data_IF_288237648042
#
_entry.id   IF_288237648042
#
_cell.length_a   1.000
_cell.length_b   1.000
_cell.length_c   1.000
_cell.angle_alpha   90.00
_cell.angle_beta   90.00
_cell.angle_gamma   90.00
#
_symmetry.space_group_name_H-M   'P 1'
#
loop_
_entity.id
_entity.type
_entity.pdbx_description
1 polymer ?
#
# COMPACT_ATOMS: atom_id res chain seq x y z
N UNK A 1 60.42 -49.94 -52.04
CA UNK A 1 59.28 -50.17 -52.31
C UNK A 1 58.55 -50.16 -51.22
N UNK A 2 57.77 -49.10 -51.45
CA UNK A 2 56.45 -48.40 -50.31
C UNK A 2 56.26 -48.92 -49.42
N UNK A 3 56.41 -47.46 -47.92
CA UNK A 3 55.55 -47.41 -47.10
C UNK A 3 54.60 -47.76 -47.19
N UNK A 4 53.48 -48.33 -46.96
CA UNK A 4 52.21 -48.49 -46.65
C UNK A 4 51.95 -47.84 -45.34
N UNK A 5 51.65 -46.28 -45.73
CA UNK A 5 50.83 -45.91 -45.12
C UNK A 5 49.49 -46.26 -44.28
N UNK A 6 49.43 -46.20 -43.13
CA UNK A 6 48.37 -46.75 -42.57
C UNK A 6 47.34 -45.65 -42.74
N UNK A 7 45.97 -46.01 -43.35
CA UNK A 7 44.43 -45.62 -43.37
C UNK A 7 44.51 -44.80 -41.94
N UNK A 8 44.48 -43.55 -41.98
CA UNK A 8 44.13 -42.41 -40.82
C UNK A 8 42.98 -42.67 -40.53
N UNK A 9 42.52 -43.48 -39.79
CA UNK A 9 41.19 -43.07 -39.47
C UNK A 9 40.41 -42.13 -39.08
N UNK A 10 39.70 -41.48 -39.77
CA UNK A 10 38.97 -40.18 -39.25
C UNK A 10 38.01 -40.44 -38.65
N UNK A 11 38.23 -40.53 -37.20
CA UNK A 11 37.06 -40.63 -35.68
C UNK A 11 36.56 -39.37 -35.79
N UNK A 12 35.06 -39.58 -36.72
CA UNK A 12 34.43 -38.46 -36.53
C UNK A 12 33.59 -38.16 -35.14
N UNK A 13 34.41 -37.40 -34.25
CA UNK A 13 33.94 -37.10 -33.26
C UNK A 13 32.51 -36.06 -32.91
N UNK A 14 31.22 -36.70 -32.83
CA UNK A 14 30.63 -35.99 -32.57
C UNK A 14 30.33 -34.91 -31.23
N UNK A 15 30.51 -33.76 -31.47
CA UNK A 15 30.74 -32.71 -31.08
C UNK A 15 29.62 -32.03 -29.92
N UNK A 16 28.55 -32.71 -29.69
CA UNK A 16 27.13 -32.94 -28.99
C UNK A 16 27.30 -34.02 -27.23
N UNK A 17 28.20 -35.17 -27.86
CA UNK A 17 28.07 -36.05 -26.81
C UNK A 17 29.06 -36.09 -25.74
N UNK A 18 28.44 -36.46 -24.98
CA UNK A 18 28.84 -36.39 -23.18
C UNK A 18 29.58 -37.50 -23.12
N UNK A 19 30.60 -37.49 -23.05
CA UNK A 19 31.87 -38.48 -22.83
C UNK A 19 33.19 -37.64 -22.21
N UNK A 20 33.83 -37.78 -21.33
CA UNK A 20 34.80 -37.90 -20.49
C UNK A 20 35.64 -37.83 -21.22
N UNK A 21 35.63 -38.05 -22.68
CA UNK A 21 36.73 -38.15 -24.12
C UNK A 21 36.66 -36.73 -24.32
N UNK A 22 35.26 -35.98 -24.60
CA UNK A 22 35.23 -35.13 -24.83
C UNK A 22 35.51 -33.54 -24.30
N UNK A 23 35.29 -34.39 -22.99
CA UNK A 23 35.66 -33.00 -21.89
C UNK A 23 37.19 -32.81 -21.69
N UNK A 24 37.77 -33.83 -22.08
CA UNK A 24 39.42 -33.55 -22.71
C UNK A 24 39.64 -32.76 -23.71
N UNK A 25 38.92 -32.97 -24.50
CA UNK A 25 38.80 -32.44 -25.92
C UNK A 25 38.93 -30.72 -25.86
N UNK A 26 37.82 -30.46 -24.99
CA UNK A 26 37.43 -29.52 -25.07
C UNK A 26 38.65 -29.07 -23.68
N UNK A 27 38.96 -28.99 -23.24
CA UNK A 27 40.11 -28.23 -22.45
C UNK A 27 41.42 -28.55 -22.74
N UNK A 28 41.66 -29.50 -23.84
CA UNK A 28 43.21 -29.70 -25.03
C UNK A 28 42.54 -28.45 -26.00
N UNK A 29 41.66 -27.50 -25.88
CA UNK A 29 41.00 -26.49 -27.12
C UNK A 29 40.81 -27.32 -28.48
N UNK A 30 40.54 -28.61 -28.72
CA UNK A 30 40.19 -29.26 -29.63
C UNK A 30 38.63 -29.44 -30.14
N UNK A 31 37.76 -29.09 -29.56
CA UNK A 31 36.45 -29.12 -29.62
C UNK A 31 36.20 -27.49 -28.91
N UNK A 32 34.96 -26.89 -29.29
CA UNK A 32 34.56 -25.52 -28.59
C UNK A 32 34.33 -26.04 -26.78
N UNK A 33 34.17 -24.73 -26.12
CA UNK A 33 33.81 -25.16 -24.77
C UNK A 33 32.02 -25.24 -24.95
N UNK A 34 31.43 -26.02 -23.82
CA UNK A 34 29.65 -25.85 -24.18
C UNK A 34 29.58 -24.67 -23.65
N UNK A 35 28.47 -23.93 -24.09
CA UNK A 35 27.39 -23.16 -23.53
C UNK A 35 27.49 -23.21 -22.14
N UNK A 36 27.26 -22.47 -21.42
CA UNK A 36 27.00 -22.94 -19.88
C UNK A 36 25.74 -23.01 -20.08
N UNK A 37 25.03 -24.31 -18.72
CA UNK A 37 23.81 -25.17 -18.84
C UNK A 37 23.03 -24.42 -18.36
N UNK A 38 21.47 -24.10 -19.52
CA UNK A 38 20.15 -23.57 -18.53
C UNK A 38 20.06 -23.67 -17.02
N UNK A 39 20.55 -24.94 -16.62
CA UNK A 39 20.22 -25.22 -15.11
C UNK A 39 20.73 -24.40 -14.00
N UNK A 40 22.09 -23.75 -14.83
CA UNK A 40 22.73 -23.01 -13.55
C UNK A 40 22.57 -21.49 -13.29
N UNK A 41 22.11 -21.62 -14.28
CA UNK A 41 20.77 -20.08 -14.32
C UNK A 41 19.63 -19.76 -13.75
N UNK A 42 19.09 -21.42 -13.87
CA UNK A 42 17.63 -21.63 -12.79
C UNK A 42 17.82 -21.64 -12.09
N UNK A 43 18.42 -22.69 -11.26
CA UNK A 43 19.26 -22.67 -10.14
C UNK A 43 19.27 -21.25 -9.16
N UNK A 44 20.53 -20.41 -9.76
CA UNK A 44 20.76 -18.83 -9.20
C UNK A 44 19.68 -18.29 -9.20
N UNK A 45 18.73 -18.27 -10.16
CA UNK A 45 17.59 -17.23 -10.30
C UNK A 45 16.37 -18.28 -9.37
N UNK A 46 16.63 -19.46 -9.08
CA UNK A 46 15.56 -19.96 -7.71
C UNK A 46 16.00 -19.43 -6.51
N UNK A 47 17.28 -19.90 -6.03
CA UNK A 47 18.03 -19.41 -4.73
C UNK A 47 17.86 -17.91 -4.52
N UNK A 48 17.32 -16.94 -5.63
CA UNK A 48 17.33 -15.64 -5.26
C UNK A 48 16.18 -15.24 -4.99
N UNK A 49 15.08 -15.88 -5.82
CA UNK A 49 13.44 -16.03 -5.58
C UNK A 49 13.42 -16.42 -4.25
N UNK A 50 14.25 -17.59 -3.90
CA UNK A 50 13.68 -18.09 -2.23
C UNK A 50 14.53 -16.62 -1.25
N UNK A 51 15.14 -16.39 -1.57
CA UNK A 51 16.21 -15.30 -0.48
C UNK A 51 15.11 -14.30 -0.57
N UNK A 52 14.89 -13.50 -1.84
CA UNK A 52 13.72 -12.46 -1.92
C UNK A 52 11.92 -12.87 -1.18
N UNK A 53 12.07 -14.18 -1.03
CA UNK A 53 10.46 -14.64 -0.30
C UNK A 53 10.65 -14.45 0.66
N UNK A 54 12.16 -14.88 1.04
CA UNK A 54 12.46 -14.63 3.18
C UNK A 54 13.13 -13.08 3.40
N UNK A 55 13.25 -12.95 2.97
CA UNK A 55 13.33 -10.98 3.17
C UNK A 55 11.87 -10.53 3.40
N UNK A 56 11.41 -10.79 2.21
CA UNK A 56 10.03 -9.52 2.03
C UNK A 56 9.00 -10.46 2.99
N UNK A 57 9.01 -12.14 3.81
CA UNK A 57 8.18 -12.49 5.06
C UNK A 57 8.66 -11.48 6.50
N UNK A 58 10.03 -11.31 6.24
CA UNK A 58 10.24 -10.14 7.30
C UNK A 58 9.92 -8.41 7.18
N UNK A 59 9.63 -8.16 5.96
CA UNK A 59 9.10 -7.08 5.44
C UNK A 59 7.80 -7.12 5.81
N UNK A 60 7.11 -7.67 5.96
CA UNK A 60 5.61 -7.21 6.39
C UNK A 60 5.62 -7.48 8.16
N UNK A 61 6.31 -7.80 8.64
CA UNK A 61 6.38 -8.39 10.36
C UNK A 61 6.89 -6.86 11.10
N UNK A 62 5.44 -6.86 12.68
CA UNK A 62 5.73 -5.69 13.05
C UNK A 62 7.16 -6.31 14.04
N UNK A 63 7.20 -5.24 15.13
CA UNK A 63 8.35 -5.64 16.08
C UNK A 63 8.28 -6.57 17.36
N UNK A 64 6.51 -6.91 17.27
CA UNK A 64 6.08 -8.54 18.01
C UNK A 64 6.18 -9.39 17.51
N UNK A 65 5.61 -8.78 15.63
CA UNK A 65 6.29 -10.15 15.28
C UNK A 65 7.49 -11.22 14.94
N UNK A 66 8.46 -10.13 15.05
CA UNK A 66 9.67 -10.29 14.87
C UNK A 66 10.43 -11.24 16.43
N UNK A 67 9.71 -10.52 17.14
CA UNK A 67 10.28 -11.25 18.43
C UNK A 67 9.85 -12.50 18.81
N UNK A 68 8.81 -13.15 18.09
CA UNK A 68 8.03 -14.39 17.83
C UNK A 68 9.00 -15.28 17.17
N UNK A 69 9.92 -14.75 16.35
CA UNK A 69 10.55 -15.22 15.28
C UNK A 69 12.10 -15.60 15.67
N UNK A 70 12.68 -15.27 17.07
CA UNK A 70 13.89 -15.18 17.71
C UNK A 70 14.34 -16.70 17.99
N UNK A 71 13.52 -18.12 17.78
CA UNK A 71 13.52 -19.18 18.43
C UNK A 71 13.90 -20.25 16.76
N UNK A 72 13.27 -19.43 15.95
CA UNK A 72 13.86 -19.94 14.46
C UNK A 72 14.86 -19.52 13.40
N UNK A 73 14.63 -18.45 13.65
CA UNK A 73 15.89 -17.75 13.24
C UNK A 73 17.22 -16.64 13.72
N UNK A 74 18.46 -16.46 13.09
CA UNK A 74 19.63 -16.40 13.91
C UNK A 74 19.23 -14.77 14.27
N UNK A 75 19.98 -14.76 15.62
CA UNK A 75 19.96 -13.61 16.34
C UNK A 75 20.72 -12.44 15.73
N UNK A 76 21.70 -12.76 14.92
CA UNK A 76 22.73 -11.65 14.43
C UNK A 76 21.77 -10.66 13.39
N UNK A 77 20.83 -11.89 12.43
CA UNK A 77 20.07 -11.11 11.57
C UNK A 77 18.77 -10.76 11.80
N UNK A 78 18.12 -11.28 13.12
CA UNK A 78 17.06 -10.68 13.74
C UNK A 78 17.46 -8.97 14.10
N UNK A 79 18.21 -9.11 15.06
CA UNK A 79 19.17 -7.66 15.43
C UNK A 79 18.98 -6.51 14.33
N UNK A 80 19.71 -7.31 13.30
CA UNK A 80 19.72 -5.97 11.69
C UNK A 80 18.26 -5.33 11.68
N UNK A 81 17.52 -6.77 11.51
CA UNK A 81 16.35 -6.47 11.15
C UNK A 81 15.32 -5.26 12.34
N UNK A 82 15.13 -5.87 13.80
CA UNK A 82 15.20 -4.96 14.58
C UNK A 82 15.59 -3.40 14.45
N UNK A 83 16.94 -3.14 14.03
CA UNK A 83 17.12 -2.03 13.96
C UNK A 83 16.48 -1.16 12.68
N UNK A 84 16.93 -1.47 12.01
CA UNK A 84 16.52 -1.58 10.52
C UNK A 84 14.97 -0.68 10.54
N UNK A 85 13.76 -1.57 11.00
CA UNK A 85 12.45 -1.21 11.63
C UNK A 85 12.35 -0.01 12.35
N UNK A 86 13.08 -0.02 13.56
CA UNK A 86 13.36 0.74 14.56
C UNK A 86 13.79 2.16 14.22
N UNK A 87 14.99 2.27 13.26
CA UNK A 87 15.29 3.24 12.01
C UNK A 87 14.24 3.58 11.63
N UNK A 88 14.02 3.38 10.49
CA UNK A 88 12.39 3.99 10.11
C UNK A 88 11.22 3.98 10.92
N UNK A 89 10.88 3.45 11.72
CA UNK A 89 9.49 4.03 12.65
C UNK A 89 10.15 5.35 13.33
N UNK A 90 11.62 5.94 13.95
CA UNK A 90 11.91 6.90 14.08
C UNK A 90 12.08 8.41 13.19
N UNK A 91 12.45 7.46 11.54
CA UNK A 91 12.47 8.64 10.75
C UNK A 91 11.11 9.05 10.44
N UNK A 92 10.21 7.99 10.22
CA UNK A 92 8.40 8.68 10.38
C UNK A 92 8.25 9.26 11.62
N UNK A 93 8.07 8.90 12.70
CA UNK A 93 8.19 9.77 13.92
C UNK A 93 8.92 11.38 13.66
N UNK A 94 10.34 11.49 12.76
CA UNK A 94 10.51 13.20 13.47
C UNK A 94 9.92 13.81 11.67
N UNK A 95 9.46 13.23 10.63
CA UNK A 95 8.95 13.28 9.67
C UNK A 95 7.65 14.28 10.17
N UNK A 96 6.73 13.58 11.03
CA UNK A 96 5.56 13.74 11.31
C UNK A 96 5.10 15.22 11.84
N UNK A 97 5.41 15.96 11.17
CA UNK A 97 5.53 17.42 11.49
C UNK A 97 3.79 18.04 11.31
N UNK A 98 2.98 17.23 9.98
CA UNK A 98 1.59 17.43 10.33
C UNK A 98 0.67 16.73 10.75
N UNK A 99 -0.68 17.14 10.40
CA UNK A 99 -1.49 16.31 11.01
C UNK A 99 -2.98 16.73 10.78
N UNK A 100 -3.64 17.82 10.55
CA UNK A 100 -4.35 18.56 10.13
C UNK A 100 -4.53 19.08 8.57
N UNK A 101 -5.76 19.45 8.17
CA UNK A 101 -6.11 20.04 7.09
C UNK A 101 -5.93 21.35 7.32
N UNK A 102 -5.02 21.70 5.81
CA UNK A 102 -4.62 23.64 6.29
C UNK A 102 -5.11 23.95 5.10
N UNK A 103 -6.27 25.10 5.84
CA UNK A 103 -7.15 25.75 4.50
C UNK A 103 -6.57 27.15 4.57
N UNK A 104 -6.09 27.30 3.48
CA UNK A 104 -4.96 28.68 2.65
C UNK A 104 -6.14 29.57 1.89
N UNK A 105 -5.18 30.63 1.76
CA UNK A 105 -5.83 31.54 0.62
C UNK A 105 -4.47 31.57 -0.63
N UNK A 106 -4.81 31.91 -1.77
CA UNK A 106 -4.36 32.67 -2.56
C UNK A 106 -2.56 33.04 -2.41
N UNK A 107 -2.40 34.33 -1.72
CA UNK A 107 -1.21 34.86 -1.48
C UNK A 107 -0.43 33.68 -0.10
N UNK A 108 -1.01 33.04 0.44
CA UNK A 108 -0.20 31.63 0.77
C UNK A 108 0.19 30.32 -0.04
N UNK A 109 -0.28 30.61 -1.36
CA UNK A 109 -0.55 29.60 -1.77
C UNK A 109 1.13 29.07 -2.30
N UNK A 110 1.98 30.22 -2.73
CA UNK A 110 3.24 29.85 -2.85
C UNK A 110 4.16 29.16 -1.83
N UNK A 111 3.51 29.67 -0.45
CA UNK A 111 4.85 29.51 0.69
C UNK A 111 4.53 28.06 1.18
N UNK A 112 2.72 28.23 1.09
CA UNK A 112 2.41 26.79 2.01
C UNK A 112 2.19 25.69 1.20
N UNK A 113 2.25 25.54 -0.38
CA UNK A 113 2.65 24.13 -1.11
C UNK A 113 3.66 24.21 -1.15
N UNK A 114 4.59 25.33 -2.14
CA UNK A 114 5.61 24.89 -3.34
C UNK A 114 6.68 25.18 -2.49
N UNK A 115 7.10 26.24 -1.74
CA UNK A 115 8.06 26.36 -0.85
C UNK A 115 8.31 25.23 0.44
N UNK A 116 6.80 25.10 0.80
CA UNK A 116 7.34 23.77 1.94
C UNK A 116 7.55 22.66 1.26
N UNK A 117 7.22 22.43 0.11
CA UNK A 117 7.79 21.01 -0.62
C UNK A 117 9.00 20.62 -0.76
N UNK A 118 9.81 22.00 -0.68
CA UNK A 118 11.23 21.83 -0.86
C UNK A 118 12.04 21.90 0.43
N UNK A 119 10.94 21.77 1.50
CA UNK A 119 11.98 21.71 2.84
C UNK A 119 12.78 20.64 2.95
N UNK A 120 13.49 20.43 4.08
CA UNK A 120 14.61 19.17 4.41
C UNK A 120 14.92 18.17 3.06
N UNK A 121 14.35 16.96 3.20
CA UNK A 121 14.55 15.96 2.19
C UNK A 121 13.26 15.90 1.24
N UNK A 122 12.37 16.99 1.39
CA UNK A 122 11.29 17.32 0.30
C UNK A 122 9.97 16.83 1.35
N UNK A 123 8.84 17.44 0.94
CA UNK A 123 7.25 17.13 1.80
C UNK A 123 6.83 17.15 0.68
N UNK A 124 6.32 15.67 0.94
CA UNK A 124 4.84 15.65 0.30
C UNK A 124 3.80 16.85 0.18
N UNK A 125 2.76 17.49 -0.41
CA UNK A 125 1.93 18.92 -0.28
C UNK A 125 1.08 17.53 -1.43
N UNK A 126 -0.24 17.56 -0.28
CA UNK A 126 -1.40 17.42 -1.28
C UNK A 126 -2.38 18.56 -1.25
N UNK A 127 -2.88 18.70 -2.52
CA UNK A 127 -3.45 20.24 -2.34
C UNK A 127 -5.23 19.55 -3.37
N UNK A 128 -5.92 20.00 -2.45
CA UNK A 128 -7.65 20.32 -2.62
C UNK A 128 -8.00 21.15 -3.52
N UNK A 129 -8.29 21.55 -4.26
CA UNK A 129 -8.72 22.69 -4.91
C UNK A 129 -10.62 22.42 -4.99
N UNK A 130 -11.13 22.97 -3.76
CA UNK A 130 -12.42 22.87 -3.36
C UNK A 130 -13.30 23.86 -4.18
N UNK A 131 -14.79 22.74 -4.16
CA UNK A 131 -15.88 23.69 -4.60
C UNK A 131 -17.04 23.04 -3.59
N UNK A 132 -17.77 24.06 -3.09
CA UNK A 132 -18.32 24.05 -2.09
C UNK A 132 -20.35 23.28 -2.56
N UNK A 133 -20.40 23.52 -4.06
CA UNK A 133 -21.32 23.31 -5.25
C UNK A 133 -21.99 21.95 -5.04
N UNK A 134 -20.35 21.35 -5.21
CA UNK A 134 -19.98 19.76 -5.35
C UNK A 134 -20.33 19.06 -3.80
N UNK A 135 -20.41 17.80 -4.17
CA UNK A 135 -20.29 16.83 -3.78
C UNK A 135 -18.97 15.98 -3.24
N UNK A 136 -18.58 15.58 -4.54
CA UNK A 136 -17.57 15.42 -4.83
C UNK A 136 -16.42 15.66 -3.76
N UNK A 137 -16.75 17.25 -4.36
CA UNK A 137 -15.57 18.15 -3.13
C UNK A 137 -15.52 17.80 -1.41
N UNK A 138 -17.22 18.03 -0.96
CA UNK A 138 -17.14 17.78 0.17
C UNK A 138 -16.59 16.36 0.26
N UNK A 139 -17.06 15.39 0.16
CA UNK A 139 -16.31 14.07 0.04
C UNK A 139 -14.96 14.00 0.01
N UNK A 140 -13.92 14.50 -0.95
CA UNK A 140 -12.52 14.74 -0.85
C UNK A 140 -11.57 15.47 0.13
N UNK A 141 -12.74 16.38 0.77
CA UNK A 141 -12.30 16.99 2.28
C UNK A 141 -12.71 16.03 3.32
N UNK A 142 -13.76 15.18 3.61
CA UNK A 142 -13.89 14.67 4.78
C UNK A 142 -12.39 13.39 4.60
N UNK A 143 -12.11 12.84 3.48
CA UNK A 143 -11.08 11.75 3.20
C UNK A 143 -9.68 12.71 3.45
N UNK A 144 -9.26 13.57 3.18
CA UNK A 144 -8.38 14.78 3.40
C UNK A 144 -8.29 14.44 5.20
N UNK A 145 -9.33 15.03 5.75
CA UNK A 145 -9.24 15.23 7.43
C UNK A 145 -8.61 13.81 8.16
N UNK A 146 -9.31 12.78 7.31
CA UNK A 146 -8.72 11.34 7.81
C UNK A 146 -7.60 10.88 7.08
N UNK A 147 -7.14 11.08 6.41
CA UNK A 147 -5.66 11.03 5.73
C UNK A 147 -4.52 11.61 6.83
N UNK A 148 -5.27 13.21 6.97
CA UNK A 148 -3.82 14.40 7.31
C UNK A 148 -3.95 13.42 8.63
N UNK A 149 -4.61 13.25 9.78
CA UNK A 149 -4.13 12.29 11.19
C UNK A 149 -3.74 11.07 10.67
N UNK A 150 -3.70 10.30 9.53
CA UNK A 150 -3.04 8.66 10.09
C UNK A 150 -1.35 8.88 9.23
N UNK A 151 -1.33 10.22 7.69
CA UNK A 151 -0.12 10.65 7.84
C UNK A 151 0.47 12.08 8.22
N UNK A 152 0.70 11.96 9.21
CA UNK A 152 1.04 13.29 9.67
C UNK A 152 2.35 13.42 8.96
N UNK A 153 3.41 13.31 8.16
CA UNK A 153 4.26 13.53 7.38
C UNK A 153 4.07 14.33 6.12
N UNK A 154 2.59 14.10 5.52
CA UNK A 154 2.47 14.38 4.60
C UNK A 154 1.41 15.76 4.39
N UNK A 155 1.57 16.35 3.83
CA UNK A 155 0.71 18.01 4.62
C UNK A 155 -0.54 18.01 3.48
N UNK A 156 -1.76 17.98 3.73
CA UNK A 156 -2.70 18.36 3.28
C UNK A 156 -3.53 19.80 3.26
N UNK A 157 -3.78 20.09 2.07
CA UNK A 157 -4.23 21.48 1.99
C UNK A 157 -5.27 21.31 1.30
N UNK A 158 -6.28 22.51 1.41
CA UNK A 158 -8.02 22.85 0.97
C UNK A 158 -7.38 24.60 0.81
N UNK A 159 -7.88 24.99 -0.23
CA UNK A 159 -8.23 26.21 -0.84
C UNK A 159 -9.46 26.13 -1.93
N UNK A 160 -9.83 26.92 -1.65
CA UNK A 160 -11.18 27.01 -2.69
C UNK A 160 -10.88 27.21 -4.48
N UNK A 161 -11.57 26.59 -4.97
CA UNK A 161 -11.04 26.50 -6.42
C UNK A 161 -11.36 27.64 -6.98
N UNK A 162 -11.91 28.91 -6.97
CA UNK A 162 -12.42 29.95 -7.14
C UNK A 162 -11.23 31.18 -6.87
N UNK A 163 -10.82 30.84 -5.67
CA UNK A 163 -9.39 31.65 -4.90
C UNK A 163 -8.25 31.31 -5.38
N UNK A 164 -7.76 30.31 -5.34
CA UNK A 164 -6.31 29.58 -5.89
C UNK A 164 -6.58 30.65 -7.62
N UNK A 165 -7.54 29.89 -8.71
CA UNK A 165 -7.15 30.50 -9.92
C UNK A 165 -9.00 31.13 -10.07
N UNK A 166 -8.72 31.86 -10.85
CA UNK A 166 -10.22 32.92 -11.05
C UNK A 166 -10.92 32.48 -12.37
N UNK A 167 -12.00 32.67 -11.98
CA UNK A 167 -12.75 31.26 -12.90
C UNK A 167 -13.21 29.96 -13.59
N UNK A 168 -12.17 29.61 -12.66
CA UNK A 168 -11.85 28.24 -12.59
C UNK A 168 -13.19 27.42 -12.99
N UNK A 169 -13.25 26.31 -13.77
CA UNK A 169 -14.38 25.59 -14.11
C UNK A 169 -15.13 24.96 -13.16
N UNK A 170 -16.29 24.69 -12.50
CA UNK A 170 -16.79 23.95 -11.54
C UNK A 170 -16.55 22.97 -11.91
N UNK A 171 -17.11 22.83 -12.96
CA UNK A 171 -16.60 21.12 -13.65
C UNK A 171 -15.82 20.10 -13.43
N UNK A 172 -14.43 20.93 -12.98
CA UNK A 172 -13.61 20.67 -12.69
C UNK A 172 -12.64 20.36 -11.75
N UNK A 173 -13.74 20.81 -10.70
CA UNK A 173 -13.71 20.63 -8.75
C UNK A 173 -14.33 19.46 -8.66
N UNK A 174 -14.06 18.90 -7.36
CA UNK A 174 -12.52 18.67 -7.08
C UNK A 174 -11.40 18.38 -7.65
N UNK A 175 -10.46 19.14 -7.79
CA UNK A 175 -9.12 19.48 -8.11
C UNK A 175 -8.30 18.58 -7.34
N UNK A 176 -7.11 17.86 -7.31
CA UNK A 176 -6.26 17.19 -6.44
C UNK A 176 -5.04 17.33 -6.93
N UNK A 177 -4.15 18.14 -6.43
CA UNK A 177 -2.60 18.50 -7.22
C UNK A 177 -1.83 18.24 -5.93
N UNK A 178 -0.90 17.33 -6.65
CA UNK A 178 0.29 16.61 -5.43
C UNK A 178 1.67 16.93 -5.99
N UNK A 179 2.55 18.37 -4.81
CA UNK A 179 3.48 18.29 -4.73
C UNK A 179 4.35 17.97 -4.12
N UNK A 180 5.88 17.86 -5.02
CA UNK A 180 6.98 17.37 -4.33
C UNK A 180 8.29 18.04 -4.99
N UNK A 181 9.25 18.31 -3.89
CA UNK A 181 10.58 19.47 -3.85
C UNK A 181 10.19 20.13 -5.15
N UNK A 182 9.28 21.35 -4.85
CA UNK A 182 8.50 22.03 -5.76
C UNK A 182 8.12 21.94 -6.62
N UNK A 183 7.75 20.73 -7.64
CA UNK A 183 7.11 19.91 -8.91
C UNK A 183 6.01 19.67 -8.56
N UNK A 184 4.90 19.97 -9.65
CA UNK A 184 3.52 18.72 -9.47
C UNK A 184 3.95 17.35 -9.93
N UNK A 185 4.02 16.40 -9.13
CA UNK A 185 4.12 15.05 -8.99
C UNK A 185 2.37 14.66 -9.98
N UNK A 186 1.53 15.15 -9.77
CA UNK A 186 0.34 14.51 -9.73
C UNK A 186 -0.87 15.61 -10.28
N UNK A 187 -1.41 15.32 -11.35
CA UNK A 187 -2.77 16.39 -11.28
C UNK A 187 -4.23 15.25 -11.48
N UNK A 188 -5.04 15.42 -10.30
CA UNK A 188 -6.31 14.92 -10.79
C UNK A 188 -7.36 15.86 -10.72
N UNK A 189 -7.91 16.04 -11.90
CA UNK A 189 -9.15 16.66 -12.49
C UNK A 189 -10.22 16.13 -11.66
N UNK A 190 -11.20 16.49 -11.00
CA UNK A 190 -12.04 15.41 -10.60
C UNK A 190 -11.71 14.24 -9.94
N UNK A 191 -12.39 13.11 -9.02
CA UNK A 191 -12.36 12.38 -8.57
C UNK A 191 -12.75 10.91 -9.34
N UNK A 192 -12.78 11.12 -10.69
CA UNK A 192 -12.90 9.99 -11.75
C UNK A 192 -11.81 9.28 -11.57
N UNK A 193 -10.48 9.40 -11.41
CA UNK A 193 -9.44 8.64 -11.31
C UNK A 193 -9.39 7.30 -9.63
N UNK A 194 -10.01 7.99 -8.87
CA UNK A 194 -10.21 7.70 -7.52
C UNK A 194 -11.58 6.64 -6.70
N UNK A 195 -12.61 6.72 -7.91
CA UNK A 195 -13.77 5.80 -8.05
C UNK A 195 -15.08 7.32 -7.93
N UNK A 196 -14.72 8.39 -8.13
CA UNK A 196 -15.73 9.78 -8.51
C UNK A 196 -16.36 10.02 -6.85
N UNK A 197 -17.72 9.39 -7.35
CA UNK A 197 -18.84 9.45 -6.18
C UNK A 197 -18.79 8.54 -4.91
N UNK A 198 -18.10 7.26 -5.23
CA UNK A 198 -17.60 6.35 -4.54
C UNK A 198 -16.48 6.20 -3.67
N UNK A 199 -15.71 7.29 -3.76
CA UNK A 199 -14.00 7.65 -3.55
C UNK A 199 -13.96 6.93 -2.04
N UNK A 200 -13.38 6.22 -1.80
CA UNK A 200 -12.98 6.03 -0.25
C UNK A 200 -11.73 6.15 0.40
N UNK A 201 -11.47 6.41 1.43
CA UNK A 201 -9.92 6.24 2.20
C UNK A 201 -8.87 5.30 1.12
N UNK A 202 -8.88 4.08 0.97
CA UNK A 202 -8.21 3.12 0.18
C UNK A 202 -8.14 3.91 -0.86
N UNK A 203 -9.06 4.73 -1.69
CA UNK A 203 -8.44 5.04 -3.23
C UNK A 203 -7.80 5.91 -3.14
N UNK A 204 -7.68 7.00 -1.91
CA UNK A 204 -6.32 8.45 -1.53
C UNK A 204 -5.41 7.56 -0.80
N UNK A 205 -5.05 6.36 -0.06
CA UNK A 205 -4.51 5.49 0.62
C UNK A 205 -3.57 5.46 -1.03
N UNK A 206 -4.09 4.61 -1.92
CA UNK A 206 -3.85 3.84 -3.16
C UNK A 206 -2.71 5.05 -3.56
N UNK A 207 -3.26 6.51 -4.03
CA UNK A 207 -2.89 7.29 -4.70
C UNK A 207 -1.34 8.04 -3.62
N UNK A 208 -0.98 8.03 -2.54
CA UNK A 208 -0.34 8.49 -1.49
C UNK A 208 0.96 7.30 -2.03
N UNK A 209 0.47 6.22 -2.03
CA UNK A 209 1.50 4.67 -2.34
C UNK A 209 2.00 5.16 -3.76
N UNK A 210 1.45 5.65 -4.95
CA UNK A 210 1.61 5.44 -6.29
C UNK A 210 2.36 6.59 -6.31
N UNK A 211 2.56 7.92 -5.83
CA UNK A 211 3.26 8.91 -5.98
C UNK A 211 4.42 8.81 -5.25
N UNK A 212 4.74 7.85 -4.27
CA UNK A 212 5.73 7.68 -2.97
C UNK A 212 5.76 8.18 -1.55
N UNK A 213 4.57 8.97 -1.44
CA UNK A 213 4.21 9.65 0.13
C UNK A 213 4.24 8.59 1.22
N UNK A 214 3.89 7.29 0.43
CA UNK A 214 3.87 6.25 1.70
C UNK A 214 4.41 5.18 1.58
N UNK A 215 5.03 4.16 1.95
CA UNK A 215 5.51 2.79 2.16
C UNK A 215 4.47 1.90 1.62
N UNK A 216 4.52 1.03 0.71
CA UNK A 216 3.38 -0.12 0.75
C UNK A 216 3.28 -0.99 1.94
N UNK A 217 4.31 -1.19 2.60
CA UNK A 217 4.46 -1.72 3.56
C UNK A 217 4.20 -0.97 5.29
N UNK A 218 3.48 0.34 4.89
CA UNK A 218 3.40 0.98 6.19
C UNK A 218 1.97 0.05 6.98
N UNK A 219 2.19 0.07 8.25
CA UNK A 219 1.27 -0.28 9.07
C UNK A 219 0.25 0.41 9.57
N UNK A 220 0.19 1.35 9.37
CA UNK A 220 -1.47 2.41 9.03
C UNK A 220 -2.64 1.97 8.32
N UNK A 221 -1.61 1.53 7.15
CA UNK A 221 -2.68 1.25 5.91
C UNK A 221 -3.51 -0.38 6.51
N UNK A 222 -2.91 -1.18 6.90
CA UNK A 222 -3.09 -2.60 7.29
C UNK A 222 -4.62 -2.56 8.22
N UNK A 223 -4.23 -1.18 9.13
CA UNK A 223 -5.42 -0.65 10.36
C UNK A 223 -7.17 -1.01 9.29
N UNK A 224 -6.92 -0.75 8.51
CA UNK A 224 -8.49 0.04 7.35
C UNK A 224 -8.72 -2.02 6.78
N UNK A 225 -8.00 -2.36 6.32
CA UNK A 225 -8.21 -3.91 6.17
C UNK A 225 -8.87 -4.69 7.04
N UNK A 226 -8.63 -4.24 8.52
CA UNK A 226 -8.82 -5.14 9.39
C UNK A 226 -10.54 -4.99 9.97
N UNK A 227 -10.64 -3.52 9.78
CA UNK A 227 -11.86 -2.95 9.88
C UNK A 227 -12.61 -3.08 8.86
N UNK A 228 -12.56 -3.12 7.77
CA UNK A 228 -13.57 -3.17 6.64
C UNK A 228 -13.77 -4.88 6.43
N UNK A 229 -12.40 -5.68 6.89
CA UNK A 229 -13.36 -7.48 7.07
C UNK A 229 -14.42 -7.36 8.10
N UNK A 230 -13.53 -6.95 9.29
CA UNK A 230 -14.56 -7.16 10.66
C UNK A 230 -16.20 -6.27 10.09
N UNK A 231 -16.35 -5.25 9.46
CA UNK A 231 -17.24 -4.95 8.59
C UNK A 231 -17.99 -5.52 8.20
N UNK A 232 -17.43 -6.36 7.16
CA UNK A 232 -17.79 -7.16 5.96
C UNK A 232 -18.17 -8.40 6.28
N UNK A 233 -17.43 -9.01 7.46
CA UNK A 233 -18.24 -10.28 8.09
C UNK A 233 -19.69 -9.79 9.28
N UNK A 234 -19.47 -8.84 9.57
CA UNK A 234 -20.51 -8.44 10.73
C UNK A 234 -22.11 -7.31 9.47
N UNK A 235 -21.72 -7.34 8.52
CA UNK A 235 -22.54 -7.30 7.41
C UNK A 235 -22.99 -8.78 7.16
N UNK A 236 -22.44 -9.91 6.35
CA UNK A 236 -22.59 -10.76 6.54
C UNK A 236 -23.35 -11.94 7.30
N UNK A 237 -23.09 -11.64 8.69
CA UNK A 237 -23.87 -12.41 10.32
C UNK A 237 -25.24 -11.74 10.17
N UNK A 238 -25.21 -10.24 9.75
CA UNK A 238 -26.76 -10.05 9.94
C UNK A 238 -27.68 -10.12 8.76
N UNK A 239 -26.79 -10.16 7.41
CA UNK A 239 -27.81 -10.64 6.19
C UNK A 239 -27.88 -12.09 6.18
N UNK A 240 -27.38 -12.97 7.02
CA UNK A 240 -27.44 -14.82 7.72
C UNK A 240 -28.65 -14.51 7.97
N UNK A 241 -28.76 -13.42 9.34
CA UNK A 241 -29.94 -13.57 10.52
C UNK A 241 -30.98 -13.29 10.30
N UNK A 242 -32.15 -13.01 8.59
CA UNK A 242 -33.20 -12.87 8.39
C UNK A 242 -34.03 -14.16 8.08
N UNK A 243 -33.51 -14.55 9.76
CA UNK A 243 -34.44 -16.11 9.72
C UNK A 243 -35.23 -15.58 11.00
N UNK A 244 -35.67 -15.10 12.07
CA UNK A 244 -36.21 -14.60 12.97
C UNK A 244 -37.88 -14.28 12.70
N UNK A 245 -38.54 -15.45 12.26
CA UNK A 245 -40.37 -15.25 12.07
C UNK A 245 -40.70 -15.01 13.86
N UNK A 246 -40.63 -13.59 13.95
CA UNK A 246 -41.39 -12.85 15.16
C UNK A 246 -43.14 -12.93 14.13
N UNK A 247 -43.35 -14.10 15.16
CA UNK A 247 -45.36 -14.45 14.90
C UNK A 247 -45.75 -13.53 15.71
N UNK A 248 -46.32 -12.10 15.18
CA UNK A 248 -46.92 -11.30 15.45
C UNK A 248 -48.31 -11.68 15.70
N UNK A 249 -48.91 -12.66 15.38
CA UNK A 249 -50.52 -13.02 15.34
C UNK A 249 -51.50 -11.84 16.35
N UNK A 250 -52.02 -10.48 15.65
CA UNK A 250 -53.17 -9.29 15.58
C UNK A 250 -53.77 -10.14 17.32
N UNK A 251 -53.75 -8.97 17.52
CA UNK A 251 -55.08 -8.08 18.36
C UNK A 251 -54.93 -7.15 18.52
N UNK A 252 -55.47 -6.00 18.06
CA UNK A 252 -55.92 -4.91 18.20
C UNK A 252 -57.12 -5.01 19.60
N UNK A 253 -57.22 -4.02 20.07
CA UNK A 253 -58.55 -3.94 21.00
C UNK A 253 -57.83 -2.59 21.50
N UNK A 254 -59.13 -2.10 21.16
CA UNK A 254 -58.75 -0.56 21.45
C UNK A 254 -60.04 -0.04 22.87
N UNK A 255 -59.71 -0.12 24.06
CA UNK A 255 -60.44 -0.23 25.00
C UNK A 255 -59.73 0.11 26.43
N UNK A 256 -59.47 1.62 26.79
CA UNK A 256 -60.32 2.52 28.06
C UNK A 256 -59.59 1.91 29.19
N UNK A 257 -59.38 3.33 29.92
CA UNK A 257 -59.12 3.48 31.62
C UNK A 257 -57.54 3.52 31.87
N UNK A 258 -57.26 4.80 32.61
CA UNK A 258 -57.52 5.50 34.00
C UNK A 258 -57.03 4.58 35.29
N UNK A 259 -56.13 5.46 35.41
CA UNK A 259 -55.43 5.28 36.94
C UNK A 259 -53.88 5.00 37.06
N UNK A 260 -53.05 5.70 36.75
CA UNK A 260 -51.88 5.52 37.55
C UNK A 260 -51.50 5.91 39.13
N UNK A 261 -51.92 5.51 39.59
CA UNK A 261 -51.26 5.02 41.00
C UNK A 261 -49.74 5.31 41.31
N UNK A 262 -49.39 6.17 41.65
CA UNK A 262 -47.91 6.26 41.87
C UNK A 262 -47.60 6.11 43.85
N UNK A 263 -47.61 4.77 43.82
CA UNK A 263 -46.62 4.58 45.03
C UNK A 263 -45.86 3.18 45.31
N UNK A 264 -44.64 3.73 45.17
CA UNK A 264 -43.70 3.39 46.40
C UNK A 264 -43.17 2.06 46.05
N UNK A 265 -41.37 1.67 46.61
CA UNK A 265 -41.19 0.86 47.29
C UNK A 265 -40.36 -0.35 47.02
N UNK A 266 -38.78 0.16 46.53
CA UNK A 266 -38.17 -0.61 47.57
C UNK A 266 -37.35 -2.03 46.94
N UNK A 267 -36.18 -2.29 46.32
CA UNK A 267 -35.48 -3.23 47.43
C UNK A 267 -35.25 -5.04 46.48
N UNK A 268 -33.62 -5.12 47.86
CA UNK A 268 -33.16 -5.93 46.61
C UNK A 268 -32.33 -6.38 45.95
N UNK A 269 -31.11 -6.25 45.87
CA UNK A 269 -30.15 -6.77 47.44
C UNK A 269 -28.74 -6.18 46.47
#
# INVERSE_FOLDING_TARGET
MNLANEPKFQIQVDETEDTEWNDILRQHGVIPERPPSPTAQLEEALEEVLQRQHENRLENKDLSELEELEDEEDDEFLEFYKRKRMAEMQKQQRSAKYGDVYHINKPEYNDEITECSKQGEGVYVFVHLSSEGKLQSRLLSSLFQQAARKFPQVKFVEILANRAIENYPESNAPTLLVYYKGDVVKNLVTLLELGGNSSTLQDLEGLLIKVGAVAQNDNRLLINQDDEESMAERQLRYSNTKGVRSGISRRFDVGARYDADDEHDDFFD
#
